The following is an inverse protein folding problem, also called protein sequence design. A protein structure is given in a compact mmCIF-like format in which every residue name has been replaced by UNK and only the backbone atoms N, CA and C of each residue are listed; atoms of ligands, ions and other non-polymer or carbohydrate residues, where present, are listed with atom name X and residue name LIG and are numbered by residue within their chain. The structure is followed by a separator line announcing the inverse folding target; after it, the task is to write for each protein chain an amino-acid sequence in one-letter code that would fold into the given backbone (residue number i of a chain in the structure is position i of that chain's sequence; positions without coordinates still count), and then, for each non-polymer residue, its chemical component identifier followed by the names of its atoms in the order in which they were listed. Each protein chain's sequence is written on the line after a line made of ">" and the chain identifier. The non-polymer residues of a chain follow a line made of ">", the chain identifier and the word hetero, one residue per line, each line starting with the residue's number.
data_IF_932224515042
#
_entry.id   IF_932224515042
#
_cell.length_a   1.000
_cell.length_b   1.000
_cell.length_c   1.000
_cell.angle_alpha   90.00
_cell.angle_beta   90.00
_cell.angle_gamma   90.00
#
_symmetry.space_group_name_H-M   'P 1'
#
loop_
_entity.id
_entity.type
_entity.pdbx_description
1 polymer ?
#
# COMPACT_ATOMS: atom_id res chain seq x y z
N UNK A 1 5.77 -28.79 88.42
CA UNK A 1 6.92 -29.02 87.03
C UNK A 1 7.09 -28.48 85.85
N UNK A 2 7.08 -27.55 85.01
CA UNK A 2 7.16 -27.12 83.77
C UNK A 2 8.04 -27.98 83.01
N UNK A 3 7.89 -28.75 81.63
CA UNK A 3 8.77 -28.84 81.18
C UNK A 3 8.83 -27.87 79.52
N UNK A 4 9.95 -27.51 79.53
CA UNK A 4 10.08 -26.64 78.31
C UNK A 4 10.12 -26.90 77.01
N UNK A 5 9.09 -27.78 76.19
CA UNK A 5 9.55 -28.08 74.44
C UNK A 5 10.00 -26.83 73.85
N UNK A 6 11.39 -27.05 73.19
CA UNK A 6 12.09 -26.11 72.41
C UNK A 6 11.61 -26.68 71.37
N UNK A 7 11.48 -25.43 70.12
CA UNK A 7 11.02 -25.42 69.44
C UNK A 7 11.95 -24.65 68.26
N UNK A 8 12.65 -26.56 67.42
CA UNK A 8 13.49 -25.23 66.79
C UNK A 8 12.98 -25.25 65.25
N UNK A 9 12.76 -23.92 64.82
CA UNK A 9 12.67 -23.40 63.69
C UNK A 9 13.43 -23.45 63.00
N UNK A 10 13.60 -24.33 61.83
CA UNK A 10 14.61 -24.27 61.04
C UNK A 10 13.93 -23.09 59.59
N UNK A 11 14.47 -22.23 59.82
CA UNK A 11 14.87 -21.60 58.86
C UNK A 11 15.63 -22.45 57.05
N UNK A 12 14.69 -22.46 56.17
CA UNK A 12 14.81 -23.08 55.19
C UNK A 12 15.68 -21.67 54.48
N UNK A 13 16.72 -21.04 54.23
CA UNK A 13 16.92 -19.74 53.07
C UNK A 13 16.77 -20.53 51.82
N UNK A 14 15.63 -20.39 51.27
CA UNK A 14 16.01 -20.52 49.66
C UNK A 14 16.48 -19.31 48.75
N UNK A 15 18.15 -20.03 48.94
CA UNK A 15 18.89 -18.76 47.72
C UNK A 15 18.13 -19.02 46.93
N UNK A 16 17.30 -17.99 45.95
CA UNK A 16 17.15 -17.30 44.47
C UNK A 16 18.71 -17.24 44.11
N UNK A 17 19.36 -18.07 43.54
CA UNK A 17 20.31 -18.13 42.63
C UNK A 17 19.47 -17.37 41.47
N UNK A 18 19.77 -15.73 41.42
CA UNK A 18 19.82 -15.60 40.08
C UNK A 18 20.51 -15.59 39.53
N UNK A 19 20.69 -16.59 38.35
CA UNK A 19 21.73 -16.58 37.36
C UNK A 19 21.34 -15.00 36.66
N UNK A 20 22.50 -14.31 36.40
CA UNK A 20 22.27 -13.31 35.29
C UNK A 20 21.66 -14.32 34.34
N UNK A 21 20.49 -13.35 34.02
CA UNK A 21 20.25 -13.56 32.43
C UNK A 21 21.29 -12.47 31.87
N UNK A 22 21.89 -13.07 31.31
CA UNK A 22 22.46 -12.53 30.06
C UNK A 22 21.43 -11.93 29.05
N UNK A 23 21.10 -10.66 29.81
CA UNK A 23 20.96 -10.26 28.53
C UNK A 23 22.13 -10.19 27.42
N UNK A 24 21.68 -11.16 26.39
CA UNK A 24 22.59 -10.77 25.26
C UNK A 24 22.22 -9.53 24.81
N UNK A 25 23.20 -8.42 24.73
CA UNK A 25 23.08 -7.21 23.97
C UNK A 25 22.46 -7.84 22.80
N UNK A 26 21.57 -7.35 22.12
CA UNK A 26 21.28 -7.73 20.90
C UNK A 26 21.93 -6.43 20.11
N UNK A 27 23.48 -6.84 19.85
CA UNK A 27 24.44 -6.17 19.47
C UNK A 27 23.69 -5.12 18.44
N UNK A 28 23.85 -4.05 18.04
CA UNK A 28 23.95 -2.96 16.90
C UNK A 28 24.80 -3.68 15.94
N UNK A 29 24.49 -4.10 14.94
CA UNK A 29 25.47 -4.49 13.73
C UNK A 29 26.57 -3.99 14.26
N UNK A 30 27.70 -4.31 13.33
CA UNK A 30 29.28 -3.50 13.42
C UNK A 30 28.75 -2.33 12.52
N UNK A 31 29.75 -0.53 12.88
CA UNK A 31 29.01 0.08 11.78
C UNK A 31 29.08 -0.17 9.88
N UNK A 32 28.28 0.02 9.50
CA UNK A 32 28.16 -0.89 8.40
C UNK A 32 27.63 -1.99 8.08
N UNK A 33 27.02 -2.78 8.80
CA UNK A 33 26.23 -4.07 9.18
C UNK A 33 24.33 -4.10 9.05
N UNK A 34 23.62 -4.45 8.19
CA UNK A 34 22.33 -4.76 8.90
C UNK A 34 22.19 -6.18 9.77
N UNK A 35 21.18 -5.91 10.86
CA UNK A 35 20.85 -6.88 11.38
C UNK A 35 20.21 -8.15 10.00
N UNK A 36 20.24 -9.38 10.65
CA UNK A 36 19.56 -10.65 10.54
C UNK A 36 18.17 -9.99 9.82
N UNK A 37 17.72 -10.40 8.92
CA UNK A 37 16.39 -9.81 8.09
C UNK A 37 15.28 -11.18 9.14
N UNK A 38 14.61 -10.33 9.91
CA UNK A 38 13.85 -11.56 10.86
C UNK A 38 12.42 -12.29 9.57
N UNK A 39 12.48 -11.42 8.33
CA UNK A 39 11.47 -11.79 7.11
C UNK A 39 12.31 -12.51 6.38
N UNK A 40 13.15 -12.97 6.32
CA UNK A 40 14.11 -13.64 5.20
C UNK A 40 12.83 -14.54 4.86
N UNK A 41 13.05 -14.61 3.42
CA UNK A 41 12.19 -15.57 2.62
C UNK A 41 10.68 -15.14 2.45
N UNK A 42 10.08 -14.05 3.50
CA UNK A 42 8.56 -13.67 3.01
C UNK A 42 8.72 -12.44 1.93
N UNK A 43 7.77 -12.38 1.17
CA UNK A 43 7.27 -11.28 0.79
C UNK A 43 7.14 -9.79 1.11
N UNK A 44 7.62 -9.01 0.54
CA UNK A 44 7.76 -7.75 1.89
C UNK A 44 7.38 -6.51 0.50
N UNK A 45 6.19 -5.39 1.41
CA UNK A 45 6.12 -4.22 0.73
C UNK A 45 6.35 -3.05 1.63
N UNK A 46 6.53 -2.12 0.87
CA UNK A 46 6.92 -0.85 1.37
C UNK A 46 5.43 -0.18 1.06
N UNK A 47 4.31 0.31 1.87
CA UNK A 47 3.32 1.40 2.66
C UNK A 47 3.98 2.53 2.63
N UNK A 48 3.73 3.53 1.49
CA UNK A 48 3.87 5.05 1.61
C UNK A 48 2.50 5.82 1.92
N UNK A 49 2.59 5.98 2.55
CA UNK A 49 1.26 7.25 3.18
C UNK A 49 2.31 8.72 3.66
N UNK A 50 2.38 9.46 2.02
CA UNK A 50 2.79 10.98 2.46
C UNK A 50 2.38 11.80 2.81
N UNK A 51 2.38 12.36 4.30
CA UNK A 51 2.19 13.51 4.74
C UNK A 51 2.47 14.83 4.03
N UNK A 52 3.33 14.91 3.52
CA UNK A 52 3.94 15.92 2.68
C UNK A 52 3.42 16.77 1.85
N UNK A 53 2.47 16.87 1.35
CA UNK A 53 1.31 17.05 0.51
C UNK A 53 1.13 18.33 0.02
N UNK A 54 2.02 18.93 0.36
CA UNK A 54 1.94 20.62 -0.19
C UNK A 54 0.67 21.62 0.32
N UNK A 55 0.00 21.98 -0.95
CA UNK A 55 -1.20 22.40 -0.34
C UNK A 55 -2.30 21.33 -0.56
N UNK A 56 -1.93 20.27 -0.91
CA UNK A 56 -3.56 19.26 -0.94
C UNK A 56 -3.44 18.51 0.40
N UNK A 57 -4.76 18.29 0.99
CA UNK A 57 -5.22 17.43 2.28
C UNK A 57 -4.92 16.15 2.19
N UNK A 58 -4.15 15.43 2.83
CA UNK A 58 -4.12 14.03 3.58
C UNK A 58 -5.66 13.89 3.77
N UNK A 59 -5.78 12.75 3.21
CA UNK A 59 -7.02 12.07 4.03
C UNK A 59 -6.89 11.85 5.31
N UNK A 60 -8.22 11.70 6.20
CA UNK A 60 -8.32 11.12 7.23
C UNK A 60 -7.82 9.67 7.49
N UNK A 61 -8.54 9.17 6.19
CA UNK A 61 -8.35 7.51 6.62
C UNK A 61 -7.39 6.83 6.10
N UNK A 62 -6.21 7.93 6.25
CA UNK A 62 -4.54 7.65 5.89
C UNK A 62 -3.95 6.20 6.37
N UNK A 63 -4.08 6.75 8.04
CA UNK A 63 -3.39 5.58 9.15
C UNK A 63 -4.62 4.64 9.08
N UNK A 64 -5.65 4.91 8.90
CA UNK A 64 -6.20 3.56 8.93
C UNK A 64 -6.72 2.59 7.67
N UNK A 65 -6.35 2.98 6.67
CA UNK A 65 -5.64 2.52 5.27
C UNK A 65 -4.24 1.29 5.76
N UNK A 66 -3.76 2.22 6.10
CA UNK A 66 -2.11 1.57 6.23
C UNK A 66 -1.96 0.44 7.26
N UNK A 67 -2.90 0.55 8.26
CA UNK A 67 -2.94 -0.30 9.44
C UNK A 67 -4.10 -1.69 8.77
N UNK A 68 -5.10 -1.45 7.70
CA UNK A 68 -5.51 -2.47 7.76
C UNK A 68 -4.64 -2.97 6.26
N UNK A 69 -4.27 -2.55 5.98
CA UNK A 69 -3.13 -3.23 4.71
C UNK A 69 -1.97 -3.91 4.61
N UNK A 70 -1.31 -3.87 6.32
CA UNK A 70 -0.53 -4.48 7.35
C UNK A 70 -1.45 -5.79 7.97
N UNK A 71 -2.59 -5.17 8.32
CA UNK A 71 -3.08 -6.40 9.02
C UNK A 71 -3.83 -7.79 8.20
N UNK A 72 -3.95 -7.10 6.93
CA UNK A 72 -4.24 -8.12 5.79
C UNK A 72 -3.39 -8.98 5.51
N UNK A 73 -2.29 -8.18 5.04
CA UNK A 73 -0.43 -8.80 4.83
C UNK A 73 -0.23 -10.27 5.83
N UNK A 74 -0.79 -9.40 7.05
CA UNK A 74 -0.38 -10.20 8.53
C UNK A 74 -1.16 -11.64 8.47
N UNK A 75 -2.41 -11.59 8.53
CA UNK A 75 -3.30 -12.33 8.63
C UNK A 75 -3.51 -13.30 7.50
N UNK A 76 -3.41 -12.74 6.10
CA UNK A 76 -3.05 -13.96 4.98
C UNK A 76 -1.94 -14.60 4.61
N UNK A 77 -1.17 -13.77 5.71
CA UNK A 77 0.01 -14.71 5.66
C UNK A 77 0.97 -14.14 4.17
N UNK A 78 0.28 -13.66 3.66
CA UNK A 78 0.72 -13.47 2.00
C UNK A 78 1.86 -12.17 2.12
N UNK A 79 2.48 -11.50 2.72
CA UNK A 79 3.50 -10.56 2.73
C UNK A 79 3.37 -9.63 3.81
N UNK A 80 4.40 -9.39 4.69
CA UNK A 80 5.06 -8.32 5.69
C UNK A 80 5.20 -7.11 5.24
N UNK A 81 4.52 -6.10 6.16
CA UNK A 81 4.47 -4.86 5.69
C UNK A 81 5.44 -3.87 5.92
N UNK A 82 6.08 -2.78 5.66
CA UNK A 82 6.77 -1.88 6.42
C UNK A 82 5.87 -0.46 5.89
N UNK A 83 5.80 0.50 6.63
CA UNK A 83 4.87 1.47 6.75
C UNK A 83 5.59 2.71 6.95
N UNK A 84 5.85 3.85 6.21
CA UNK A 84 6.50 4.54 5.86
C UNK A 84 5.64 5.93 5.89
N UNK A 85 6.27 7.35 6.63
CA UNK A 85 5.09 8.63 6.36
C UNK A 85 6.46 9.62 5.69
N UNK A 86 7.01 9.13 4.88
CA UNK A 86 8.05 9.68 3.99
C UNK A 86 8.77 9.10 2.93
N UNK A 87 9.45 9.63 2.15
CA UNK A 87 9.64 8.67 0.74
C UNK A 87 11.57 8.37 1.08
N UNK A 88 11.86 8.57 2.20
CA UNK A 88 13.08 8.23 1.98
C UNK A 88 13.29 7.02 1.44
N UNK A 89 13.05 5.62 2.26
CA UNK A 89 13.37 4.79 1.55
C UNK A 89 12.91 4.21 0.20
N UNK A 90 12.44 5.22 -0.36
CA UNK A 90 11.77 4.82 -1.89
C UNK A 90 13.12 5.56 -3.26
N UNK A 91 14.05 4.33 -2.64
CA UNK A 91 15.32 4.88 -3.32
C UNK A 91 15.95 3.35 -4.04
N UNK A 92 16.77 3.07 -4.53
CA UNK A 92 17.98 2.12 -4.91
C UNK A 92 19.10 1.84 -4.27
N UNK A 93 19.51 3.13 -3.79
CA UNK A 93 20.99 4.03 -3.01
C UNK A 93 20.77 3.54 -1.90
N UNK A 94 22.18 3.60 -0.85
CA UNK A 94 22.28 3.01 -0.13
C UNK A 94 21.64 4.17 1.32
N UNK A 95 20.31 3.80 2.10
CA UNK A 95 20.11 4.44 2.75
C UNK A 95 20.54 4.44 4.36
N UNK A 96 21.42 5.54 4.80
CA UNK A 96 21.84 5.23 6.19
C UNK A 96 21.36 6.14 7.22
N UNK A 97 20.78 5.60 8.61
CA UNK A 97 20.60 6.08 9.75
C UNK A 97 21.67 7.18 10.35
N UNK A 98 21.32 8.20 10.75
CA UNK A 98 22.10 8.75 11.32
C UNK A 98 21.72 9.35 12.78
N UNK A 99 22.36 8.75 13.84
CA UNK A 99 21.91 8.98 15.07
C UNK A 99 23.06 10.21 15.69
N UNK A 100 22.13 11.37 16.03
CA UNK A 100 22.43 12.43 16.80
C UNK A 100 22.81 12.47 18.04
N UNK A 101 22.49 11.28 18.69
CA UNK A 101 23.26 10.35 19.99
C UNK A 101 24.38 9.96 19.90
N UNK A 102 24.85 9.67 18.23
CA UNK A 102 26.27 9.33 18.60
C UNK A 102 27.00 10.02 17.90
N UNK A 103 28.01 10.70 18.55
CA UNK A 103 29.16 11.83 18.75
C UNK A 103 29.37 11.37 17.76
N UNK A 104 29.83 13.02 16.75
CA UNK A 104 29.86 13.11 15.28
C UNK A 104 29.21 12.37 14.40
N UNK A 105 27.59 12.41 14.47
CA UNK A 105 26.58 12.15 13.34
C UNK A 105 26.94 11.07 12.37
N UNK A 106 27.97 10.03 12.70
CA UNK A 106 28.29 8.63 12.03
C UNK A 106 26.96 8.47 11.75
N UNK A 107 27.16 7.49 10.60
CA UNK A 107 26.25 6.87 9.70
C UNK A 107 26.62 5.14 10.71
N UNK A 108 25.35 4.70 10.92
CA UNK A 108 25.11 3.61 12.16
C UNK A 108 24.58 2.61 11.48
N UNK A 109 23.62 2.34 11.31
CA UNK A 109 22.80 1.43 10.74
C UNK A 109 22.70 1.54 8.91
N UNK A 110 22.92 0.60 8.58
CA UNK A 110 22.34 0.49 6.93
C UNK A 110 20.52 0.52 7.05
N UNK A 111 19.52 1.24 6.59
CA UNK A 111 18.35 1.06 6.08
C UNK A 111 17.90 0.52 4.87
N UNK A 112 16.71 0.04 5.60
CA UNK A 112 15.95 -0.29 4.17
C UNK A 112 15.93 0.50 2.75
N UNK A 113 15.65 0.09 1.51
CA UNK A 113 15.50 0.84 0.22
C UNK A 113 14.67 0.11 -0.32
N UNK A 114 14.23 0.34 -1.61
CA UNK A 114 14.07 -0.40 -2.33
C UNK A 114 14.20 -1.64 -3.20
N UNK A 115 15.09 -2.68 -2.92
CA UNK A 115 15.64 -3.63 -3.06
C UNK A 115 15.59 -4.29 -2.05
N UNK A 116 14.76 -4.14 -1.13
CA UNK A 116 14.09 -5.31 0.39
C UNK A 116 12.99 -5.27 0.05
N UNK A 117 12.06 -4.61 -1.03
CA UNK A 117 10.90 -5.00 -1.15
C UNK A 117 10.28 -5.47 -2.67
N UNK A 118 9.10 -6.05 -2.40
CA UNK A 118 8.83 -6.90 -3.91
C UNK A 118 7.70 -5.98 -4.07
N UNK A 119 7.10 -5.09 -3.80
CA UNK A 119 5.84 -4.23 -4.33
C UNK A 119 6.16 -2.71 -3.19
N UNK A 120 5.63 -1.95 -3.96
CA UNK A 120 5.35 -0.86 -3.09
C UNK A 120 3.86 -0.12 -3.11
N UNK A 121 3.28 0.59 -2.33
CA UNK A 121 1.76 0.87 -2.17
C UNK A 121 2.32 2.03 -1.58
N UNK A 122 1.55 2.99 -2.59
CA UNK A 122 1.40 4.83 -2.49
C UNK A 122 -0.20 5.04 -2.23
N UNK A 123 -0.22 5.33 -0.84
CA UNK A 123 -1.59 5.90 -0.56
C UNK A 123 -1.14 7.67 -0.52
N UNK A 124 -0.39 8.51 -1.23
CA UNK A 124 -0.35 9.69 -1.38
C UNK A 124 -0.84 11.00 -1.87
N UNK A 125 -0.61 11.73 -2.24
CA UNK A 125 -1.37 13.40 -2.74
C UNK A 125 -0.54 14.46 -2.68
N UNK A 126 -0.67 14.98 -4.14
CA UNK A 126 0.39 16.20 -4.38
C UNK A 126 1.44 15.62 -4.98
N UNK A 127 2.52 16.78 -4.65
CA UNK A 127 3.47 17.12 -4.76
C UNK A 127 4.50 16.06 -3.89
N UNK A 128 5.32 14.96 -3.84
CA UNK A 128 5.88 14.40 -3.06
C UNK A 128 7.72 14.96 -3.18
N UNK A 129 8.37 14.81 -1.74
CA UNK A 129 9.41 15.43 -1.96
C UNK A 129 10.56 14.36 -2.45
N UNK A 130 9.78 13.30 -3.32
CA UNK A 130 10.97 12.32 -4.23
C UNK A 130 11.91 13.67 -4.85
N UNK A 131 13.34 13.22 -5.03
CA UNK A 131 14.41 13.35 -5.90
C UNK A 131 14.07 12.78 -6.85
N UNK A 132 14.75 13.65 -7.67
CA UNK A 132 15.37 12.93 -9.25
C UNK A 132 15.75 11.61 -9.09
N UNK A 133 16.62 11.12 -8.25
CA UNK A 133 17.45 9.96 -8.52
C UNK A 133 15.89 9.09 -7.92
N UNK A 134 15.59 9.37 -7.07
CA UNK A 134 14.33 8.63 -6.16
C UNK A 134 13.23 8.35 -7.63
N UNK A 135 13.27 9.37 -8.46
CA UNK A 135 11.81 9.14 -9.38
C UNK A 135 12.48 7.68 -10.36
N UNK A 136 13.86 8.75 -10.79
CA UNK A 136 14.61 7.05 -11.71
C UNK A 136 14.28 6.14 -11.12
N UNK A 137 14.52 5.40 -9.62
CA UNK A 137 15.00 4.27 -9.12
C UNK A 137 13.14 3.90 -8.73
N UNK A 138 12.27 4.42 -8.41
CA UNK A 138 10.89 3.96 -8.55
C UNK A 138 10.44 3.63 -9.87
N UNK A 139 10.88 4.55 -11.25
CA UNK A 139 10.70 3.78 -12.27
C UNK A 139 11.42 2.82 -12.63
N UNK A 140 12.28 2.75 -12.65
CA UNK A 140 13.10 1.21 -12.96
C UNK A 140 12.98 0.21 -12.09
N UNK A 141 12.49 0.18 -10.80
CA UNK A 141 12.00 -0.76 -9.99
C UNK A 141 10.87 -1.10 -10.42
N UNK A 142 10.12 -0.80 -10.83
CA UNK A 142 8.89 -1.16 -11.43
C UNK A 142 8.76 -1.30 -12.93
N UNK A 143 9.78 -0.62 -13.58
CA UNK A 143 9.74 -1.22 -15.25
C UNK A 143 10.69 -2.26 -15.26
N UNK A 144 11.91 -2.43 -15.03
CA UNK A 144 13.32 -3.15 -15.37
C UNK A 144 13.45 -3.92 -14.58
N UNK A 145 13.19 -3.74 -12.65
CA UNK A 145 13.26 -4.85 -11.89
C UNK A 145 12.42 -5.81 -11.64
N UNK A 146 11.06 -5.66 -12.58
CA UNK A 146 9.41 -6.37 -12.81
C UNK A 146 8.65 -6.16 -10.89
N UNK A 147 9.27 -5.51 -9.92
CA UNK A 147 8.52 -5.38 -9.00
C UNK A 147 6.75 -4.66 -8.67
N UNK A 148 6.07 -5.05 -8.52
CA UNK A 148 4.83 -4.33 -7.82
C UNK A 148 4.79 -2.97 -7.32
N UNK A 149 3.71 -2.18 -8.03
CA UNK A 149 3.07 -1.23 -7.67
C UNK A 149 1.53 -1.14 -7.27
N UNK A 150 1.08 -0.48 -6.24
CA UNK A 150 -0.10 -0.20 -6.08
C UNK A 150 -0.22 1.30 -5.93
N UNK A 151 -1.15 1.80 -6.48
CA UNK A 151 -1.65 3.06 -6.34
C UNK A 151 -3.52 3.24 -5.92
N UNK A 152 -3.14 3.68 -4.27
CA UNK A 152 -4.36 3.51 -3.56
C UNK A 152 -4.90 4.98 -3.97
N UNK A 153 -6.46 5.01 -3.91
CA UNK A 153 -7.06 6.42 -4.22
C UNK A 153 -6.43 7.85 -5.15
N UNK A 154 -5.98 8.38 -3.69
CA UNK A 154 -5.05 9.63 -4.10
C UNK A 154 -3.92 9.33 -4.60
N UNK A 155 -3.32 8.74 -4.83
CA UNK A 155 -1.72 8.36 -5.68
C UNK A 155 -2.11 8.47 -6.91
N UNK A 156 -3.17 8.25 -8.11
CA UNK A 156 -3.27 9.15 -8.85
C UNK A 156 -3.48 10.10 -9.25
N UNK A 157 -3.77 11.35 -7.88
CA UNK A 157 -3.44 12.56 -7.81
C UNK A 157 -1.79 13.24 -7.35
N UNK A 158 -1.12 12.12 -7.59
CA UNK A 158 0.21 12.33 -6.69
C UNK A 158 1.10 12.92 -8.02
N UNK A 159 2.59 13.81 -7.96
CA UNK A 159 2.93 14.22 -8.73
C UNK A 159 2.40 14.32 -10.27
N UNK A 160 1.37 15.29 -10.66
CA UNK A 160 0.54 15.41 -11.81
C UNK A 160 1.39 16.07 -12.84
N UNK A 161 2.64 16.43 -12.17
CA UNK A 161 3.92 17.60 -13.69
C UNK A 161 4.95 15.95 -13.71
N UNK A 162 4.77 14.95 -13.47
CA UNK A 162 5.84 13.90 -13.73
C UNK A 162 4.90 12.79 -14.56
N UNK A 163 5.25 13.24 -16.04
CA UNK A 163 3.99 12.28 -17.36
C UNK A 163 4.17 10.36 -16.54
N UNK A 164 5.46 10.13 -16.56
CA UNK A 164 5.99 9.03 -16.92
C UNK A 164 5.36 8.33 -15.34
N UNK A 165 5.29 8.88 -14.09
CA UNK A 165 4.82 8.60 -13.17
C UNK A 165 2.88 7.86 -13.60
N UNK A 166 2.43 9.16 -14.31
CA UNK A 166 1.02 8.82 -14.56
C UNK A 166 0.73 7.50 -15.43
N UNK A 167 1.92 7.11 -16.71
CA UNK A 167 2.18 6.36 -17.66
C UNK A 167 2.18 5.41 -16.60
N UNK A 168 2.81 5.45 -15.64
CA UNK A 168 2.90 3.80 -14.63
C UNK A 168 1.84 3.55 -13.91
N UNK A 169 1.35 4.30 -13.56
CA UNK A 169 -0.04 4.15 -12.45
C UNK A 169 -1.56 4.22 -13.70
N UNK A 170 -1.51 4.55 -14.83
CA UNK A 170 -2.38 4.03 -16.06
C UNK A 170 -3.55 5.85 -16.35
N UNK A 171 -3.07 6.47 -15.11
CA UNK A 171 -4.18 7.32 -15.36
C UNK A 171 -4.12 8.47 -14.21
N UNK A 172 -4.02 9.81 -14.99
CA UNK A 172 -4.23 10.86 -13.28
C UNK A 172 -5.98 11.09 -13.28
N UNK A 173 -5.83 11.60 -11.90
CA UNK A 173 -7.02 12.17 -11.51
C UNK A 173 -7.92 13.57 -11.83
N UNK A 174 -8.82 13.64 -12.27
CA UNK A 174 -9.08 14.56 -12.89
C UNK A 174 -10.28 15.59 -11.80
N UNK A 175 -11.04 14.72 -11.36
CA UNK A 175 -12.05 15.39 -10.94
C UNK A 175 -13.07 14.24 -9.84
N UNK A 176 -13.67 14.58 -9.10
CA UNK A 176 -14.42 13.82 -8.38
C UNK A 176 -15.84 14.41 -8.54
N UNK A 177 -16.62 14.29 -9.55
CA UNK A 177 -18.23 15.14 -10.00
C UNK A 177 -19.00 14.94 -9.09
N UNK A 178 -19.41 13.38 -8.49
CA UNK A 178 -20.34 13.15 -7.63
C UNK A 178 -19.71 13.08 -6.07
N UNK A 179 -18.36 13.78 -5.65
CA UNK A 179 -18.26 13.49 -4.46
C UNK A 179 -18.05 11.76 -4.01
N UNK A 180 -18.41 12.05 -2.68
CA UNK A 180 -18.76 10.68 -1.95
C UNK A 180 -20.40 10.12 -2.21
N UNK A 181 -20.70 9.15 -3.02
CA UNK A 181 -21.67 8.84 -3.65
C UNK A 181 -22.04 7.02 -3.69
N UNK A 182 -22.91 6.62 -3.17
CA UNK A 182 -23.45 5.11 -3.50
C UNK A 182 -23.49 4.96 -5.02
N UNK A 183 -23.23 4.39 -5.55
CA UNK A 183 -22.88 3.69 -6.84
C UNK A 183 -22.59 2.23 -7.54
N UNK A 184 -23.54 1.88 -8.20
CA UNK A 184 -23.84 0.76 -8.78
C UNK A 184 -22.50 0.52 -9.74
N UNK A 185 -21.36 -0.63 -9.93
CA UNK A 185 -20.38 -1.11 -10.50
C UNK A 185 -20.82 -1.60 -11.61
N UNK A 186 -20.69 -1.52 -12.68
CA UNK A 186 -19.92 -2.77 -13.73
C UNK A 186 -18.67 -3.63 -13.20
N UNK A 187 -18.89 -4.49 -13.22
CA UNK A 187 -17.76 -5.19 -12.93
C UNK A 187 -17.46 -5.99 -14.18
N UNK A 188 -16.56 -5.91 -15.00
CA UNK A 188 -16.22 -6.43 -16.52
C UNK A 188 -14.98 -7.42 -16.30
N UNK A 189 -14.22 -7.54 -15.52
CA UNK A 189 -13.68 -8.69 -14.73
C UNK A 189 -13.70 -9.49 -13.69
N UNK A 190 -15.07 -10.00 -13.69
CA UNK A 190 -15.61 -11.23 -12.81
C UNK A 190 -14.75 -11.75 -12.09
N UNK A 191 -13.63 -12.38 -13.04
CA UNK A 191 -12.58 -13.04 -12.66
C UNK A 191 -11.37 -13.26 -11.80
N UNK A 192 -11.11 -12.00 -11.74
CA UNK A 192 -10.32 -11.44 -11.20
C UNK A 192 -10.44 -11.50 -9.62
N UNK A 193 -9.54 -12.17 -8.85
CA UNK A 193 -9.48 -12.79 -7.37
C UNK A 193 -10.63 -11.79 -7.02
N UNK A 194 -10.18 -10.88 -6.74
CA UNK A 194 -10.49 -9.48 -5.70
C UNK A 194 -12.15 -9.31 -6.00
N UNK A 195 -12.63 -9.42 -7.13
CA UNK A 195 -14.06 -9.20 -7.39
C UNK A 195 -14.73 -10.58 -7.74
N UNK A 196 -14.42 -11.85 -7.68
CA UNK A 196 -15.46 -13.07 -8.07
C UNK A 196 -16.69 -13.17 -7.22
N UNK A 197 -16.35 -13.01 -5.79
CA UNK A 197 -17.62 -13.03 -5.09
C UNK A 197 -19.09 -11.96 -4.72
N UNK A 198 -18.54 -10.66 -5.86
CA UNK A 198 -19.28 -9.79 -6.12
C UNK A 198 -20.49 -9.93 -6.68
N UNK A 199 -22.18 -9.20 -5.87
CA UNK A 199 -22.94 -9.73 -6.76
C UNK A 199 -22.74 -8.80 -8.39
N UNK A 200 -23.71 -9.12 -8.84
CA UNK A 200 -23.90 -9.00 -10.52
C UNK A 200 -23.98 -7.11 -10.51
N UNK A 201 -24.01 -6.54 -10.04
CA UNK A 201 -24.93 -4.83 -9.55
C UNK A 201 -24.23 -4.49 -8.78
N UNK A 202 -22.76 -4.84 -7.73
CA UNK A 202 -22.45 -4.20 -6.38
C UNK A 202 -22.52 -3.09 -6.10
N UNK A 203 -23.17 -2.18 -5.28
CA UNK A 203 -22.95 -1.09 -5.11
C UNK A 203 -22.14 -0.83 -3.75
N UNK A 204 -21.12 0.24 -4.15
CA UNK A 204 -20.43 0.40 -3.41
C UNK A 204 -20.43 2.18 -3.12
N UNK A 205 -19.87 2.60 -1.32
CA UNK A 205 -20.34 3.95 -1.22
C UNK A 205 -18.29 4.37 -1.09
N UNK A 206 -18.06 5.35 -1.92
CA UNK A 206 -16.59 5.91 -2.24
C UNK A 206 -16.72 7.62 -2.47
N UNK A 207 -15.29 8.41 -2.47
CA UNK A 207 -15.14 9.25 -3.69
C UNK A 207 -14.99 9.09 -4.90
N UNK A 208 -15.55 8.80 -6.10
CA UNK A 208 -15.61 8.16 -7.37
C UNK A 208 -14.93 9.65 -8.08
N UNK A 209 -14.33 8.89 -9.15
CA UNK A 209 -13.28 9.73 -9.39
C UNK A 209 -13.33 9.61 -11.47
N UNK A 210 -13.43 10.92 -11.58
CA UNK A 210 -13.02 10.57 -13.21
C UNK A 210 -11.56 10.85 -13.45
N UNK A 211 -10.88 10.41 -14.52
CA UNK A 211 -9.61 10.41 -15.19
C UNK A 211 -9.18 10.62 -16.38
N UNK A 212 -8.16 11.41 -16.63
CA UNK A 212 -7.60 12.46 -17.41
C UNK A 212 -6.36 11.10 -18.24
N UNK A 213 -5.72 12.20 -19.02
CA UNK A 213 -4.74 11.54 -19.91
C UNK A 213 -3.50 11.05 -18.35
N UNK A 214 -2.76 9.93 -18.72
CA UNK A 214 -2.71 9.19 -19.98
C UNK A 214 -3.61 8.23 -20.00
N UNK A 215 -4.82 7.73 -19.41
CA UNK A 215 -5.44 7.22 -18.86
C UNK A 215 -6.19 6.23 -20.62
N UNK A 216 -5.89 4.88 -21.06
CA UNK A 216 -6.32 4.84 -21.92
C UNK A 216 -6.66 3.25 -21.82
N UNK A 217 -7.75 2.99 -22.29
CA UNK A 217 -8.57 1.47 -22.82
C UNK A 217 -7.45 0.61 -23.46
N UNK A 218 -6.65 1.13 -24.28
CA UNK A 218 -5.36 0.05 -25.02
C UNK A 218 -4.47 -0.14 -24.26
N UNK A 219 -4.33 0.29 -22.70
CA UNK A 219 -2.80 0.23 -22.62
C UNK A 219 -3.46 -0.52 -20.82
N UNK A 220 -4.64 -0.71 -20.16
CA UNK A 220 -5.02 -0.91 -18.87
C UNK A 220 -6.01 -1.83 -18.77
N UNK A 221 -5.98 -2.70 -17.86
CA UNK A 221 -7.34 -3.78 -17.64
C UNK A 221 -8.11 -3.22 -16.76
N UNK A 222 -9.27 -2.47 -17.34
CA UNK A 222 -10.16 -1.61 -16.20
C UNK A 222 -10.89 -3.32 -15.24
N UNK A 223 -10.98 -3.26 -14.27
CA UNK A 223 -11.32 -4.93 -13.37
C UNK A 223 -12.89 -4.08 -13.45
N UNK A 224 -13.41 -3.09 -12.90
CA UNK A 224 -14.12 -2.11 -12.92
C UNK A 224 -14.69 -0.73 -13.15
N UNK A 225 -15.63 -0.27 -13.32
CA UNK A 225 -16.08 0.86 -13.58
C UNK A 225 -17.41 1.24 -13.37
N UNK A 226 -18.24 2.53 -12.91
CA UNK A 226 -19.35 2.74 -12.37
C UNK A 226 -20.70 2.96 -13.67
N UNK A 227 -21.64 2.23 -13.13
CA UNK A 227 -22.76 2.28 -13.71
C UNK A 227 -23.38 3.55 -13.35
N UNK A 228 -23.07 4.49 -14.88
CA UNK A 228 -23.45 5.66 -15.22
C UNK A 228 -24.85 6.07 -15.54
N UNK A 229 -25.82 4.92 -15.59
CA UNK A 229 -27.20 4.91 -15.56
C UNK A 229 -27.89 4.99 -14.18
N UNK A 230 -27.47 5.26 -13.52
CA UNK A 230 -27.58 5.50 -12.34
C UNK A 230 -26.93 6.48 -11.20
N UNK A 231 -26.42 7.20 -12.04
CA UNK A 231 -25.35 8.88 -11.96
C UNK A 231 -26.22 9.90 -12.20
N UNK A 232 -25.60 11.04 -11.60
CA UNK A 232 -26.36 12.52 -12.96
C UNK A 232 -25.30 12.45 -13.54
N UNK A 233 -25.78 12.37 -15.21
CA UNK A 233 -24.47 12.58 -16.09
C UNK A 233 -24.67 14.40 -16.33
N UNK A 234 -25.71 15.14 -16.09
CA UNK A 234 -26.03 16.44 -16.37
C UNK A 234 -25.03 17.33 -15.55
N UNK A 235 -23.80 16.36 -14.39
CA UNK A 235 -22.97 17.31 -13.78
C UNK A 235 -22.00 17.99 -14.70
N UNK A 236 -21.82 19.47 -14.42
CA UNK A 236 -20.87 20.11 -14.69
C UNK A 236 -19.00 19.67 -15.08
N UNK A 237 -19.29 18.91 -13.91
CA UNK A 237 -18.02 18.57 -13.61
C UNK A 237 -17.29 17.57 -14.25
N UNK A 238 -18.27 16.69 -14.68
CA UNK A 238 -17.87 15.47 -15.71
C UNK A 238 -17.54 16.28 -17.12
N UNK A 239 -15.97 16.14 -16.93
CA UNK A 239 -15.29 16.21 -18.25
C UNK A 239 -15.08 15.51 -19.30
N UNK A 240 -15.74 13.69 -18.73
CA UNK A 240 -15.66 12.86 -19.85
C UNK A 240 -16.97 12.82 -20.89
N UNK A 241 -16.55 11.95 -21.93
CA UNK A 241 -17.95 12.14 -22.84
C UNK A 241 -18.13 10.67 -23.14
N UNK A 242 -17.43 9.94 -22.92
CA UNK A 242 -17.31 8.72 -23.70
C UNK A 242 -17.83 7.46 -22.25
N UNK A 243 -18.34 7.88 -21.08
CA UNK A 243 -19.12 7.56 -20.11
C UNK A 243 -18.40 6.32 -19.76
N UNK A 244 -16.45 6.72 -19.26
CA UNK A 244 -16.16 5.79 -18.91
C UNK A 244 -15.17 6.15 -17.83
N UNK A 245 -15.39 5.60 -16.30
CA UNK A 245 -15.31 6.09 -15.22
C UNK A 245 -14.82 4.36 -14.53
N UNK A 246 -13.44 4.62 -14.86
CA UNK A 246 -13.13 2.90 -13.71
C UNK A 246 -12.68 3.17 -12.61
N UNK A 247 -12.73 2.37 -11.51
CA UNK A 247 -13.07 2.32 -10.36
C UNK A 247 -11.75 1.49 -9.71
N UNK A 248 -11.13 0.43 -10.19
CA UNK A 248 -10.00 -0.46 -10.23
C UNK A 248 -9.94 -0.48 -12.00
N UNK A 249 -8.62 -0.96 -11.78
CA UNK A 249 -7.44 -1.53 -13.31
C UNK A 249 -6.11 -1.91 -12.64
N UNK A 250 -5.96 -2.78 -13.61
CA UNK A 250 -4.60 -3.32 -13.44
C UNK A 250 -3.80 -2.68 -15.37
N UNK A 251 -2.53 -3.15 -14.72
CA UNK A 251 -1.56 -2.70 -16.13
C UNK A 251 -0.21 -3.75 -15.71
N UNK A 252 0.31 -4.13 -17.07
CA UNK A 252 1.64 -4.02 -16.64
C UNK A 252 2.50 -2.57 -16.85
N UNK A 253 3.73 -2.68 -16.15
CA UNK A 253 4.94 -1.39 -16.78
C UNK A 253 6.05 -2.09 -16.71
N UNK A 254 6.59 -2.25 -17.98
CA UNK A 254 7.68 -3.00 -18.45
C UNK A 254 7.71 -4.39 -17.97
N UNK A 255 8.24 -5.05 -16.82
CA UNK A 255 8.03 -6.32 -16.57
C UNK A 255 7.60 -5.90 -15.15
N UNK A 256 6.75 -5.13 -15.04
CA UNK A 256 6.32 -5.00 -13.37
C UNK A 256 4.79 -4.97 -13.73
N UNK A 257 3.75 -5.29 -12.46
CA UNK A 257 2.83 -5.35 -12.38
C UNK A 257 2.23 -4.03 -11.70
N UNK A 258 1.26 -3.44 -11.94
CA UNK A 258 0.68 -2.42 -11.33
C UNK A 258 -0.72 -2.37 -11.37
N UNK A 259 -1.64 -1.83 -10.12
CA UNK A 259 -3.00 -1.93 -10.09
C UNK A 259 -3.12 -0.46 -9.20
N UNK A 260 -3.98 -0.15 -9.63
CA UNK A 260 -4.93 1.41 -9.14
C UNK A 260 -6.10 1.46 -8.84
N UNK A 261 -6.59 1.99 -7.77
CA UNK A 261 -7.75 2.08 -7.45
C UNK A 261 -8.49 3.64 -7.01
N UNK A 262 -9.67 3.93 -7.56
CA UNK A 262 -10.39 4.95 -6.69
C UNK A 262 -10.54 4.70 -4.88
N UNK A 263 -10.84 3.29 -4.68
CA UNK A 263 -11.08 3.04 -3.31
C UNK A 263 -10.48 3.62 -2.46
N UNK A 264 -10.88 4.04 -0.79
CA UNK A 264 -10.04 4.38 0.09
C UNK A 264 -10.18 5.38 0.76
N UNK A 265 -11.45 6.63 0.35
CA UNK A 265 -11.41 7.85 0.58
C UNK A 265 -11.79 7.75 2.24
N UNK A 266 -12.49 6.96 2.46
CA UNK A 266 -12.59 7.02 3.99
C UNK A 266 -12.78 5.78 5.11
N UNK A 267 -12.53 5.52 5.63
CA UNK A 267 -12.58 4.94 7.05
C UNK A 267 -13.63 3.92 7.05
N UNK A 268 -14.87 4.20 6.38
CA UNK A 268 -15.84 3.24 6.08
C UNK A 268 -15.78 2.56 4.50
N UNK A 269 -14.67 3.46 3.75
CA UNK A 269 -14.30 2.48 2.63
C UNK A 269 -13.19 1.23 3.32
N UNK A 270 -12.57 1.67 3.81
CA UNK A 270 -11.68 0.65 4.11
C UNK A 270 -12.66 -0.27 5.22
N UNK A 271 -13.57 0.16 5.97
CA UNK A 271 -14.02 -0.95 6.61
C UNK A 271 -14.71 -1.95 6.08
N UNK A 272 -15.14 -2.01 4.73
CA UNK A 272 -15.89 -2.58 3.65
C UNK A 272 -14.95 -4.20 3.46
N UNK A 273 -15.33 -5.20 4.04
CA UNK A 273 -14.74 -6.19 3.41
C UNK A 273 -14.77 -6.31 1.78
N UNK A 274 -15.16 -5.76 1.19
CA UNK A 274 -15.03 -5.95 -0.14
C UNK A 274 -13.82 -5.10 -1.01
N UNK A 275 -13.71 -4.29 -0.15
CA UNK A 275 -12.81 -3.39 -0.67
C UNK A 275 -11.60 -4.00 0.25
N UNK A 276 -11.63 -4.30 0.86
CA UNK A 276 -10.39 -5.09 1.94
C UNK A 276 -9.68 -6.50 0.63
N UNK A 277 -11.03 -6.82 0.39
CA UNK A 277 -11.00 -8.22 -0.11
C UNK A 277 -9.90 -7.82 -1.74
N UNK A 278 -10.62 -6.98 -2.17
CA UNK A 278 -10.00 -6.62 -4.00
C UNK A 278 -8.57 -5.81 -3.64
N UNK A 279 -7.99 -5.01 -2.55
CA UNK A 279 -7.15 -4.60 -1.93
C UNK A 279 -5.58 -6.30 -1.78
N UNK A 280 -6.60 -6.75 -0.95
CA UNK A 280 -5.34 -8.23 -0.89
C UNK A 280 -5.28 -8.80 -2.27
N UNK A 281 -5.88 -9.27 -3.25
CA UNK A 281 -5.70 -10.00 -3.98
C UNK A 281 -5.25 -8.78 -4.98
N UNK A 282 -5.26 -7.77 -5.04
CA UNK A 282 -4.89 -6.84 -6.04
C UNK A 282 -2.73 -6.59 -5.22
N UNK A 283 -2.86 -6.64 -4.36
CA UNK A 283 -1.42 -7.00 -4.04
C UNK A 283 -0.72 -8.25 -3.85
N UNK A 284 -1.59 -9.20 -3.94
CA UNK A 284 -1.50 -10.73 -4.09
C UNK A 284 -0.63 -10.49 -5.34
N UNK A 285 -1.92 -10.24 -6.06
CA UNK A 285 -1.46 -10.12 -7.41
C UNK A 285 0.16 -9.47 -7.97
N UNK A 286 0.19 -8.33 -7.63
CA UNK A 286 1.56 -7.54 -7.86
C UNK A 286 2.52 -7.66 -7.63
N UNK A 287 2.66 -9.22 -6.33
CA UNK A 287 3.62 -9.72 -5.48
C UNK A 287 3.71 -11.14 -6.36
N UNK A 288 3.15 -11.71 -7.62
CA UNK A 288 3.57 -12.71 -7.94
C UNK A 288 2.85 -13.69 -7.47
N UNK A 289 1.93 -13.76 -6.75
CA UNK A 289 1.35 -14.68 -5.92
C UNK A 289 -0.08 -15.38 -6.36
N UNK A 290 -0.54 -14.84 -7.66
CA UNK A 290 -1.77 -15.15 -8.43
C UNK A 290 -1.27 -14.97 -9.86
N UNK A 291 -1.70 -15.46 -10.55
CA UNK A 291 -1.58 -16.05 -12.04
C UNK A 291 -2.65 -15.12 -12.73
N UNK A 292 -2.98 -13.69 -12.82
CA UNK A 292 -4.12 -12.98 -13.39
C UNK A 292 -3.20 -12.53 -14.54
N UNK A 293 -3.67 -12.94 -15.63
CA UNK A 293 -3.03 -12.03 -17.62
C UNK A 293 -3.90 -10.70 -17.29
N UNK A 294 -3.34 -9.31 -17.65
CA UNK A 294 -3.38 -8.60 -18.07
C UNK A 294 -4.00 -8.64 -19.67
N UNK A 295 -5.40 -7.90 -19.48
CA UNK A 295 -5.94 -8.19 -21.07
C UNK A 295 -6.41 -6.55 -21.10
N UNK A 296 -5.97 -5.72 -21.78
CA UNK A 296 -6.62 -4.47 -22.35
C UNK A 296 -7.90 -4.75 -23.04
N UNK A 297 -9.01 -4.33 -22.89
CA UNK A 297 -10.21 -4.31 -23.41
C UNK A 297 -10.96 -3.14 -23.59
N UNK A 298 -12.10 -2.89 -24.48
CA UNK A 298 -12.79 -1.59 -24.83
C UNK A 298 -13.48 -1.93 -23.68
N UNK A 299 -14.64 -1.03 -22.95
CA UNK A 299 -15.55 -0.81 -22.38
C UNK A 299 -16.77 -2.19 -22.49
N UNK A 300 -16.75 -2.57 -21.89
CA UNK A 300 -17.89 -3.41 -21.98
C UNK A 300 -19.51 -2.80 -21.67
N UNK A 301 -20.37 -3.40 -22.28
CA UNK A 301 -21.73 -2.79 -21.94
C UNK A 301 -22.30 -3.25 -21.01
N UNK A 302 -23.27 -2.59 -19.79
CA UNK A 302 -23.54 -2.76 -18.72
C UNK A 302 -24.99 -4.44 -18.65
N UNK A 303 -24.57 -5.47 -17.69
CA UNK A 303 -25.70 -6.28 -18.11
C UNK A 303 -26.66 -5.97 -17.91
N UNK A 304 -27.38 -6.77 -18.91
CA UNK A 304 -29.16 -6.47 -18.92
C UNK A 304 -29.98 -6.61 -17.95
#
# INVERSE_FOLDING_TARGET
>A
MLSIAKHLLSLVLLAWVLAPMSAAAQGYPPPGGRPPDPYAGKKKILIVGDLHTGNQIAHDALSHAMATLERLGRESGAYVAFIRTDTEWVTKSEVWGTGDYVKGGRKQARGHNLNDFDAVVFYTNGDTDLSEQQKKDLLAYVHDDGRGFVAVHTATSTMLNWPQYGEMVGGYFDDHPWNIVAAPLVVERPDFPGLRNLPPQPVFTDEMYQYKFPYSREQIDVLARLDTRALDMDNKRIHRTDGDFPVAWIKTYGKGRVFSSTFGHSDQSWDDPRVQTLYLEAIKWVLGLSDYEVKPHPMTPPAR
#
